data_IF_009630559677
#
_entry.id   IF_009630559677
#
_cell.length_a   1.000
_cell.length_b   1.000
_cell.length_c   1.000
_cell.angle_alpha   90.00
_cell.angle_beta   90.00
_cell.angle_gamma   90.00
#
_symmetry.space_group_name_H-M   'P 1'
#
loop_
_entity.id
_entity.type
_entity.pdbx_description
1 polymer ?
#
# COMPACT_ATOMS: atom_id res chain seq x y z
N UNK A 1 4.76 -3.56 -8.96
CA UNK A 1 3.81 -3.07 -8.90
C UNK A 1 2.72 -3.23 -8.44
N UNK A 2 3.00 -3.79 -6.59
CA UNK A 2 2.08 -4.15 -5.94
C UNK A 2 3.30 -4.68 -4.22
N UNK A 3 2.14 -4.76 -3.69
CA UNK A 3 2.98 -5.17 -2.63
C UNK A 3 2.12 -6.34 -1.53
N UNK A 4 2.68 -7.54 -1.25
CA UNK A 4 1.96 -8.51 -0.62
C UNK A 4 2.38 -8.25 0.63
N UNK A 5 2.19 -8.19 2.67
CA UNK A 5 2.94 -7.94 2.95
C UNK A 5 1.87 -9.01 4.37
N UNK A 6 2.26 -10.06 4.54
CA UNK A 6 1.12 -10.76 5.65
C UNK A 6 2.67 -10.15 6.75
N UNK A 7 1.54 -9.91 7.87
CA UNK A 7 2.03 -9.60 9.20
C UNK A 7 1.27 -9.62 10.12
N UNK A 8 2.13 -10.15 11.65
CA UNK A 8 0.63 -10.74 12.74
C UNK A 8 -0.29 -9.84 13.52
N UNK A 9 -1.44 -9.80 13.29
CA UNK A 9 -2.41 -9.33 14.01
C UNK A 9 -2.06 -9.62 15.19
N UNK A 10 -1.60 -10.60 15.77
CA UNK A 10 -1.95 -11.12 17.29
C UNK A 10 -0.68 -10.75 18.48
N UNK A 11 0.50 -10.56 17.19
CA UNK A 11 1.70 -10.51 18.60
C UNK A 11 2.03 -9.13 18.04
N UNK A 12 2.61 -7.60 18.68
CA UNK A 12 2.83 -6.67 18.61
C UNK A 12 4.09 -7.18 18.52
N UNK A 13 5.16 -6.28 17.57
CA UNK A 13 6.58 -6.14 17.63
C UNK A 13 7.34 -5.27 18.01
N UNK A 14 8.38 -4.93 18.46
CA UNK A 14 9.26 -3.16 18.09
C UNK A 14 9.19 -2.90 16.86
N UNK A 15 9.24 -3.81 15.58
CA UNK A 15 9.08 -3.41 14.36
C UNK A 15 7.85 -2.85 13.98
N UNK A 16 6.51 -2.27 14.79
CA UNK A 16 5.45 -2.23 14.11
C UNK A 16 5.43 -0.93 13.92
N UNK A 17 6.05 -0.08 14.39
CA UNK A 17 6.22 1.30 13.65
C UNK A 17 6.98 1.58 12.06
N UNK A 18 7.68 0.49 11.95
CA UNK A 18 7.75 0.45 10.30
C UNK A 18 7.05 -0.35 9.24
N UNK A 19 6.25 -1.38 10.13
CA UNK A 19 5.04 -1.71 8.81
C UNK A 19 4.16 -0.30 9.08
N UNK A 20 3.65 0.41 10.04
CA UNK A 20 2.92 1.60 9.47
C UNK A 20 3.14 2.45 8.54
N UNK A 21 4.80 2.97 8.93
CA UNK A 21 5.46 3.71 7.77
C UNK A 21 5.52 3.20 6.22
N UNK A 22 5.73 1.36 6.03
CA UNK A 22 5.37 0.62 5.10
C UNK A 22 3.90 1.21 4.54
N UNK A 23 2.92 0.96 5.19
CA UNK A 23 1.76 0.66 4.48
C UNK A 23 1.21 2.47 4.67
N UNK A 24 1.78 3.35 4.91
CA UNK A 24 1.32 4.78 4.80
C UNK A 24 2.46 5.30 3.63
N UNK A 25 3.23 4.83 2.87
CA UNK A 25 3.89 5.06 1.95
C UNK A 25 3.11 4.36 0.71
N UNK A 26 2.87 3.12 1.12
CA UNK A 26 1.63 2.64 0.10
C UNK A 26 1.07 3.17 -0.64
N UNK A 27 0.03 3.53 0.45
CA UNK A 27 -1.49 4.52 0.59
C UNK A 27 -1.08 5.47 -0.38
N UNK A 28 0.12 6.82 0.10
CA UNK A 28 0.43 7.86 -0.29
C UNK A 28 0.63 7.71 -1.85
N UNK A 29 1.26 6.44 -2.41
CA UNK A 29 1.82 6.93 -3.40
C UNK A 29 0.23 5.72 -4.71
N UNK A 30 -0.36 5.36 -3.60
CA UNK A 30 -1.82 4.47 -4.71
C UNK A 30 -1.38 3.01 -5.21
N UNK A 31 -0.50 2.66 -4.27
CA UNK A 31 -0.10 1.09 -5.23
C UNK A 31 -0.41 0.06 -4.10
N UNK A 32 -0.93 -0.67 -5.08
CA UNK A 32 -2.32 -1.91 -4.88
C UNK A 32 -1.26 -2.82 -3.79
N UNK A 33 -2.21 -2.90 -2.56
CA UNK A 33 -1.47 -3.67 -1.40
C UNK A 33 -2.47 -4.66 -0.78
N UNK A 34 -1.47 -6.18 -0.30
CA UNK A 34 -2.61 -7.10 -0.05
C UNK A 34 -1.72 -7.50 1.40
N UNK A 35 -2.71 -7.00 3.00
CA UNK A 35 -2.24 -7.02 4.34
C UNK A 35 -2.57 -8.91 4.65
N UNK A 36 -3.36 -9.50 3.77
CA UNK A 36 -3.71 -10.81 4.24
C UNK A 36 -3.97 -11.59 2.97
N UNK A 37 -4.09 -13.03 3.46
CA UNK A 37 -3.82 -14.08 2.41
C UNK A 37 -5.54 -13.78 1.22
N UNK A 38 -6.14 -13.73 1.86
CA UNK A 38 -8.03 -13.14 0.91
C UNK A 38 -7.57 -11.80 0.23
N UNK A 39 -6.86 -10.85 0.81
CA UNK A 39 -6.80 -9.70 -0.11
C UNK A 39 -5.28 -9.88 -1.35
N UNK A 40 -4.20 -10.48 -1.04
CA UNK A 40 -3.66 -11.30 -2.55
C UNK A 40 -4.07 -12.22 -3.36
N UNK A 41 -5.26 -13.41 -2.91
CA UNK A 41 -5.85 -13.91 -3.75
C UNK A 41 -7.02 -13.27 -5.12
N UNK A 42 -7.38 -12.25 -4.22
CA UNK A 42 -8.46 -11.43 -4.85
C UNK A 42 -7.45 -10.36 -5.95
N UNK A 43 -6.15 -10.03 -5.28
CA UNK A 43 -5.24 -9.27 -6.48
C UNK A 43 -4.66 -9.87 -7.26
N UNK A 44 -4.02 -10.97 -7.40
CA UNK A 44 -3.64 -12.47 -8.33
C UNK A 44 -4.43 -12.70 -9.06
N UNK A 45 -5.97 -13.05 -8.36
CA UNK A 45 -6.99 -12.95 -10.09
C UNK A 45 -7.55 -12.02 -10.68
N UNK A 46 -7.03 -11.30 -10.21
CA UNK A 46 -7.71 -9.65 -11.04
C UNK A 46 -7.06 -9.61 -12.63
N UNK A 47 -7.57 -9.23 -13.56
CA UNK A 47 -7.46 -8.92 -14.70
C UNK A 47 -6.71 -7.80 -15.10
N UNK A 48 -6.52 -6.76 -13.75
CA UNK A 48 -5.55 -6.12 -13.99
C UNK A 48 -3.71 -6.24 -13.76
N UNK A 49 -3.81 -7.50 -13.12
CA UNK A 49 -2.16 -7.69 -12.70
C UNK A 49 -1.73 -8.21 -13.99
N UNK A 50 -1.99 -8.74 -14.78
CA UNK A 50 -1.95 -9.00 -16.06
C UNK A 50 -1.41 -7.79 -17.13
N UNK A 51 -2.45 -6.55 -16.89
CA UNK A 51 -2.04 -5.48 -17.46
C UNK A 51 -1.40 -4.29 -17.05
N UNK A 52 -0.87 -3.35 -17.93
CA UNK A 52 -0.22 -2.06 -17.32
C UNK A 52 -1.25 -1.37 -16.63
N UNK A 53 -1.71 -0.93 -15.82
CA UNK A 53 -2.75 -0.45 -14.90
C UNK A 53 -1.67 0.95 -14.39
N UNK A 54 -2.64 1.98 -15.40
CA UNK A 54 -2.53 3.17 -14.68
C UNK A 54 -2.71 3.97 -13.43
N UNK A 55 -1.83 3.85 -12.34
CA UNK A 55 -2.52 4.24 -11.18
C UNK A 55 -3.35 6.48 -11.24
N UNK A 56 -4.26 6.53 -10.27
CA UNK A 56 -4.36 7.78 -10.07
C UNK A 56 -3.56 8.21 -8.88
N UNK A 57 -2.56 8.71 -9.13
CA UNK A 57 -1.68 9.44 -7.96
C UNK A 57 -2.39 10.92 -7.45
N UNK A 58 -2.57 10.82 -6.29
CA UNK A 58 -3.05 12.04 -5.72
C UNK A 58 -1.94 13.47 -5.76
N UNK A 59 -2.20 14.42 -6.63
CA UNK A 59 -1.17 15.61 -6.23
C UNK A 59 -1.54 15.94 -4.80
N UNK A 60 -0.21 16.13 -4.06
CA UNK A 60 0.15 16.78 -2.64
C UNK A 60 1.06 17.88 -3.22
N UNK A 61 0.91 18.74 -4.16
CA UNK A 61 1.22 20.19 -4.06
C UNK A 61 1.19 20.74 -3.27
N UNK A 62 0.31 21.02 -3.44
CA UNK A 62 -0.46 21.99 -2.37
C UNK A 62 -0.65 21.53 -0.94
N UNK A 63 0.00 20.76 -0.45
CA UNK A 63 0.31 20.00 0.83
C UNK A 63 2.11 20.54 1.38
N UNK A 64 3.00 20.28 0.55
CA UNK A 64 3.77 20.45 0.55
C UNK A 64 4.41 22.34 0.15
N UNK A 65 3.42 23.00 -0.73
CA UNK A 65 4.09 23.95 -0.46
C UNK A 65 3.22 24.80 0.23
N UNK A 66 2.32 24.39 1.21
CA UNK A 66 1.71 25.29 2.36
C UNK A 66 2.93 25.71 3.09
N UNK A 67 2.47 27.12 3.63
CA UNK A 67 3.27 27.85 4.46
C UNK A 67 2.87 27.40 5.88
N UNK A 68 4.25 27.44 6.25
CA UNK A 68 3.89 27.03 7.98
C UNK A 68 3.84 28.01 8.64
#
# INVERSE_FOLDING_TARGET
DFIIFFWDPMEPHPHDVDVKALLRIAVLYNIPMACNRASADFMISSPLIEKDYVRVVKDYSTYINRKI
#
